data_IF_722378478152
#
_entry.id   IF_722378478152
#
_cell.length_a   1.000
_cell.length_b   1.000
_cell.length_c   1.000
_cell.angle_alpha   90.00
_cell.angle_beta   90.00
_cell.angle_gamma   90.00
#
_symmetry.space_group_name_H-M   'P 1'
#
loop_
_entity.id
_entity.type
_entity.pdbx_description
1 polymer ?
#
# COMPACT_ATOMS: atom_id res chain seq x y z
N UNK A 1 4.40 -36.79 28.95
CA UNK A 1 3.64 -37.26 27.32
C UNK A 1 4.85 -37.02 26.37
N UNK A 2 5.02 -38.15 25.94
CA UNK A 2 6.32 -38.38 24.85
C UNK A 2 5.53 -37.66 23.01
N UNK A 3 6.72 -37.12 23.02
CA UNK A 3 6.72 -36.50 21.52
C UNK A 3 5.65 -37.08 20.31
N UNK A 4 5.79 -38.50 20.65
CA UNK A 4 5.14 -39.14 19.96
C UNK A 4 3.28 -39.43 20.33
N UNK A 5 3.51 -38.99 21.42
CA UNK A 5 1.80 -38.65 22.41
C UNK A 5 1.53 -37.09 21.38
N UNK A 6 2.37 -36.11 21.61
CA UNK A 6 1.59 -35.19 21.46
C UNK A 6 1.49 -35.33 19.34
N UNK A 7 2.20 -35.81 18.71
CA UNK A 7 2.12 -35.80 17.43
C UNK A 7 0.67 -37.10 16.77
N UNK A 8 0.28 -37.88 17.58
CA UNK A 8 -0.98 -38.62 17.39
C UNK A 8 -2.09 -37.91 17.92
N UNK A 9 -1.77 -36.94 18.68
CA UNK A 9 -3.34 -35.72 19.23
C UNK A 9 -2.94 -34.74 18.36
N UNK A 10 -2.10 -34.67 17.63
CA UNK A 10 -2.09 -33.11 16.16
C UNK A 10 -2.82 -33.93 15.14
N UNK A 11 -2.44 -35.48 14.68
CA UNK A 11 -3.01 -36.04 13.65
C UNK A 11 -4.46 -36.41 13.49
N UNK A 12 -4.92 -36.78 15.06
CA UNK A 12 -6.08 -37.21 15.64
C UNK A 12 -7.20 -35.85 15.65
N UNK A 13 -6.40 -34.83 16.50
CA UNK A 13 -7.25 -33.30 15.81
C UNK A 13 -7.45 -32.72 14.43
N UNK A 14 -6.60 -33.14 13.36
CA UNK A 14 -6.57 -32.86 12.01
C UNK A 14 -7.48 -33.69 11.33
N UNK A 15 -7.66 -34.96 11.67
CA UNK A 15 -8.80 -35.86 10.91
C UNK A 15 -10.33 -35.70 11.55
N UNK A 16 -10.49 -34.55 11.93
CA UNK A 16 -11.61 -34.72 12.56
C UNK A 16 -12.97 -34.39 11.21
N UNK A 17 -13.48 -35.39 10.58
CA UNK A 17 -14.68 -35.33 9.67
C UNK A 17 -15.68 -33.75 9.62
N UNK A 18 -15.64 -33.29 8.91
CA UNK A 18 -16.98 -31.98 8.70
C UNK A 18 -17.90 -32.36 9.21
N UNK A 19 -18.76 -32.07 10.16
CA UNK A 19 -19.95 -32.56 10.50
C UNK A 19 -20.92 -32.28 9.68
N UNK A 20 -20.91 -32.37 8.19
CA UNK A 20 -21.76 -32.02 7.26
C UNK A 20 -22.14 -33.53 6.61
N UNK A 21 -22.02 -34.47 6.81
CA UNK A 21 -22.43 -35.93 6.44
C UNK A 21 -23.61 -36.33 7.31
N UNK A 22 -24.42 -36.16 7.34
CA UNK A 22 -25.80 -36.85 7.73
C UNK A 22 -26.09 -37.64 6.53
N UNK A 23 -25.72 -38.88 6.35
CA UNK A 23 -26.41 -40.12 5.38
C UNK A 23 -26.32 -41.16 5.71
N UNK A 24 -27.14 -42.20 7.08
CA UNK A 24 -27.51 -43.02 8.00
C UNK A 24 -27.29 -44.23 6.88
N UNK A 25 -25.92 -45.00 6.87
CA UNK A 25 -26.13 -46.04 6.45
C UNK A 25 -27.47 -47.45 6.84
N UNK A 26 -28.46 -47.19 6.04
CA UNK A 26 -29.70 -48.35 6.81
C UNK A 26 -29.21 -49.15 5.06
N UNK A 27 -28.21 -50.46 5.47
CA UNK A 27 -28.28 -51.70 4.77
C UNK A 27 -29.40 -52.46 4.75
N UNK A 28 -30.58 -52.89 4.19
CA UNK A 28 -31.51 -54.17 3.65
C UNK A 28 -32.42 -53.85 3.23
N UNK A 29 -32.21 -54.74 1.92
CA UNK A 29 -33.57 -54.90 0.99
C UNK A 29 -33.40 -54.53 -0.85
N UNK A 30 -33.11 -55.39 -1.16
CA UNK A 30 -32.78 -55.80 -2.79
C UNK A 30 -34.55 -55.88 -3.39
N UNK A 31 -34.95 -55.14 -4.08
CA UNK A 31 -36.03 -55.57 -5.15
C UNK A 31 -35.37 -55.81 -6.62
N UNK A 32 -35.93 -56.23 -7.36
CA UNK A 32 -35.33 -57.17 -8.44
C UNK A 32 -35.40 -55.82 -9.24
N UNK A 33 -34.60 -55.24 -10.19
CA UNK A 33 -34.87 -53.97 -10.75
C UNK A 33 -34.67 -54.51 -12.62
N UNK A 34 -36.08 -55.27 -13.13
CA UNK A 34 -36.14 -55.62 -14.44
C UNK A 34 -35.18 -54.54 -15.11
N UNK A 35 -34.15 -55.30 -15.88
CA UNK A 35 -33.54 -54.35 -17.55
C UNK A 35 -34.54 -54.66 -18.08
N UNK A 36 -35.70 -53.14 -18.71
CA UNK A 36 -35.88 -53.56 -20.00
C UNK A 36 -35.05 -52.80 -21.08
N UNK A 37 -34.85 -53.80 -22.00
CA UNK A 37 -33.41 -53.60 -23.25
C UNK A 37 -34.43 -52.77 -24.33
N UNK A 38 -34.35 -51.33 -24.50
CA UNK A 38 -35.21 -50.37 -25.32
C UNK A 38 -33.35 -50.31 -26.10
N UNK A 39 -33.37 -50.58 -27.26
CA UNK A 39 -32.61 -49.75 -28.18
C UNK A 39 -33.16 -49.17 -28.77
N UNK A 40 -32.62 -47.79 -28.59
CA UNK A 40 -32.88 -46.48 -29.09
C UNK A 40 -31.16 -45.99 -29.05
N UNK A 41 -30.90 -45.49 -30.24
CA UNK A 41 -29.18 -44.80 -30.20
C UNK A 41 -29.43 -43.72 -30.01
N UNK A 42 -28.72 -42.80 -29.49
CA UNK A 42 -28.97 -41.38 -29.03
C UNK A 42 -28.75 -40.40 -30.21
N UNK A 43 -29.82 -39.67 -30.25
CA UNK A 43 -29.49 -38.41 -31.60
C UNK A 43 -28.37 -37.94 -31.96
N UNK A 44 -27.99 -38.08 -32.63
CA UNK A 44 -26.70 -36.82 -32.63
C UNK A 44 -26.38 -35.36 -32.28
N UNK A 45 -25.59 -35.06 -31.39
CA UNK A 45 -25.36 -33.93 -30.53
C UNK A 45 -25.26 -33.01 -31.58
N UNK A 46 -26.57 -31.63 -31.46
CA UNK A 46 -26.47 -30.03 -32.02
C UNK A 46 -25.43 -30.08 -32.19
N UNK A 47 -25.36 -29.75 -33.98
CA UNK A 47 -23.61 -28.54 -33.93
C UNK A 47 -23.39 -27.73 -32.93
N UNK A 48 -22.10 -27.28 -32.61
CA UNK A 48 -22.08 -26.60 -31.70
C UNK A 48 -21.83 -25.24 -32.44
N UNK A 49 -22.75 -24.30 -31.87
CA UNK A 49 -22.90 -23.07 -32.55
C UNK A 49 -21.20 -22.29 -32.11
N UNK A 50 -20.57 -22.02 -32.73
CA UNK A 50 -19.45 -21.23 -32.26
C UNK A 50 -19.66 -20.17 -31.35
N UNK A 51 -19.47 -19.54 -30.09
CA UNK A 51 -19.95 -18.76 -28.97
C UNK A 51 -19.07 -17.97 -29.65
N UNK A 52 -19.50 -16.66 -29.45
CA UNK A 52 -18.70 -15.49 -29.98
C UNK A 52 -17.64 -15.45 -29.19
N UNK A 53 -15.75 -15.52 -29.73
CA UNK A 53 -14.69 -15.38 -28.93
C UNK A 53 -15.07 -14.57 -27.65
N UNK A 54 -15.03 -14.86 -26.89
CA UNK A 54 -15.13 -14.59 -25.34
C UNK A 54 -13.74 -13.30 -25.82
N UNK A 55 -14.05 -11.85 -25.73
CA UNK A 55 -13.25 -11.00 -25.74
C UNK A 55 -11.60 -11.20 -24.71
N UNK A 56 -10.73 -11.90 -24.88
CA UNK A 56 -9.32 -11.85 -24.52
C UNK A 56 -9.02 -10.61 -24.23
N UNK A 57 -9.73 -10.41 -23.30
CA UNK A 57 -8.80 -9.39 -21.97
C UNK A 57 -7.58 -9.24 -22.23
N UNK A 58 -7.07 -8.22 -22.71
CA UNK A 58 -5.91 -8.43 -23.35
C UNK A 58 -4.76 -8.16 -21.97
N UNK A 59 -3.97 -9.64 -21.33
CA UNK A 59 -3.30 -9.73 -20.00
C UNK A 59 -2.76 -8.64 -19.70
N UNK A 60 -2.46 -7.28 -20.51
CA UNK A 60 -1.79 -6.23 -20.41
C UNK A 60 -3.07 -5.18 -20.22
N UNK A 61 -4.16 -5.14 -19.67
CA UNK A 61 -4.75 -4.35 -19.06
C UNK A 61 -4.74 -4.25 -17.71
N UNK A 62 -3.06 -4.85 -17.20
CA UNK A 62 -3.03 -4.41 -15.70
C UNK A 62 -2.44 -3.27 -16.06
N UNK A 63 -1.78 -2.97 -16.64
CA UNK A 63 -0.42 -1.58 -17.05
C UNK A 63 -1.35 -0.07 -16.87
N UNK A 64 -2.44 -0.10 -17.40
CA UNK A 64 -2.69 1.85 -17.44
C UNK A 64 -3.55 1.86 -15.84
N UNK A 65 -2.74 2.08 -14.98
CA UNK A 65 -3.21 2.96 -13.60
C UNK A 65 -3.63 4.34 -13.82
N UNK A 66 -3.92 4.84 -15.06
CA UNK A 66 -4.69 5.69 -15.34
C UNK A 66 -5.01 6.12 -17.09
N UNK A 67 -6.22 5.30 -17.58
CA UNK A 67 -6.73 5.57 -18.89
C UNK A 67 -6.44 7.00 -19.37
N UNK A 68 -6.60 7.97 -18.47
CA UNK A 68 -7.25 9.21 -19.10
C UNK A 68 -6.03 10.24 -18.73
N UNK A 69 -4.11 9.70 -18.40
CA UNK A 69 -2.97 10.29 -18.48
C UNK A 69 -3.41 11.67 -17.71
N UNK A 70 -4.22 11.41 -16.82
CA UNK A 70 -4.30 12.77 -16.68
C UNK A 70 -2.88 13.01 -15.40
N UNK A 71 -2.50 11.97 -14.29
CA UNK A 71 -1.96 12.06 -13.44
C UNK A 71 -0.61 11.84 -13.55
N UNK A 72 0.22 12.49 -12.91
CA UNK A 72 1.93 12.74 -12.86
C UNK A 72 2.39 11.45 -13.37
N UNK A 73 1.67 10.11 -12.31
CA UNK A 73 2.15 9.34 -13.05
C UNK A 73 2.48 8.55 -14.50
N UNK A 74 1.58 9.03 -15.21
CA UNK A 74 1.29 8.37 -16.65
C UNK A 74 2.66 9.31 -17.45
N UNK A 75 3.70 10.02 -16.83
CA UNK A 75 4.58 10.46 -17.79
C UNK A 75 5.67 9.93 -16.79
N UNK A 76 5.67 8.85 -16.20
CA UNK A 76 7.06 8.51 -15.32
C UNK A 76 7.09 6.42 -16.29
N UNK A 77 8.55 6.36 -16.45
CA UNK A 77 7.96 5.28 -17.21
C UNK A 77 8.41 4.33 -16.10
N UNK A 78 7.74 3.24 -16.39
CA UNK A 78 7.32 1.95 -15.74
C UNK A 78 8.05 1.11 -16.20
N UNK A 79 8.91 0.47 -15.86
CA UNK A 79 9.83 -0.73 -16.34
C UNK A 79 8.57 -2.14 -16.32
N UNK A 80 8.57 -2.29 -17.47
CA UNK A 80 7.99 -3.66 -18.07
C UNK A 80 8.43 -4.96 -17.02
N UNK A 81 9.50 -5.12 -16.70
CA UNK A 81 10.04 -6.01 -15.86
C UNK A 81 10.42 -7.59 -16.79
N UNK A 82 10.79 -7.40 -17.76
CA UNK A 82 11.74 -7.96 -18.83
C UNK A 82 12.51 -8.12 -18.75
N UNK A 83 13.43 -8.98 -18.57
CA UNK A 83 14.97 -9.57 -18.23
C UNK A 83 15.44 -8.63 -20.11
N UNK A 84 16.62 -8.08 -19.54
CA UNK A 84 17.56 -7.06 -20.59
C UNK A 84 16.87 -5.85 -21.11
N UNK A 85 15.69 -5.33 -20.04
CA UNK A 85 15.04 -4.30 -20.37
C UNK A 85 16.53 -3.24 -19.78
N UNK A 86 16.75 -2.41 -20.60
CA UNK A 86 17.17 -1.11 -20.19
C UNK A 86 16.40 0.36 -19.92
N UNK A 87 16.35 0.51 -18.75
CA UNK A 87 15.31 1.44 -17.89
C UNK A 87 15.71 2.45 -17.17
N UNK A 88 16.11 3.68 -17.72
CA UNK A 88 16.73 5.01 -17.12
C UNK A 88 15.44 5.56 -16.30
N UNK A 89 15.85 6.01 -14.85
CA UNK A 89 15.04 6.52 -14.45
C UNK A 89 14.62 7.98 -14.38
N UNK A 90 13.32 8.56 -15.01
CA UNK A 90 12.81 9.79 -15.74
C UNK A 90 12.86 10.93 -14.19
N UNK A 91 13.48 12.52 -14.38
CA UNK A 91 13.09 13.24 -13.00
C UNK A 91 11.80 12.97 -13.31
N UNK A 92 11.01 13.51 -11.99
CA UNK A 92 9.47 13.99 -11.62
C UNK A 92 9.33 14.95 -12.09
N UNK A 93 8.92 15.39 -13.10
CA UNK A 93 8.40 16.83 -13.84
C UNK A 93 6.98 17.41 -13.19
N UNK A 94 6.04 16.48 -12.77
CA UNK A 94 5.05 16.53 -11.84
C UNK A 94 4.61 16.59 -10.30
N UNK A 95 3.94 17.08 -10.43
CA UNK A 95 3.66 17.02 -8.87
C UNK A 95 3.07 16.02 -8.26
N UNK A 96 3.27 15.23 -7.36
CA UNK A 96 2.52 14.00 -6.37
C UNK A 96 1.12 14.41 -5.64
N UNK A 97 0.32 13.79 -5.12
CA UNK A 97 -0.58 13.60 -4.48
C UNK A 97 -1.91 13.99 -4.78
N UNK A 98 -3.07 14.10 -4.32
CA UNK A 98 -4.06 14.40 -4.32
C UNK A 98 -4.42 15.63 -4.75
N UNK A 99 -5.81 16.05 -5.60
CA UNK A 99 -6.16 17.32 -5.66
C UNK A 99 -7.02 18.23 -4.52
N UNK A 100 -7.35 17.08 -3.72
CA UNK A 100 -8.43 18.27 -2.29
C UNK A 100 -7.87 17.80 -1.10
N UNK A 101 -7.54 19.07 -0.28
CA UNK A 101 -6.94 18.63 1.05
C UNK A 101 -7.65 17.31 1.66
N UNK A 102 -6.34 16.90 2.38
CA UNK A 102 -6.32 15.65 3.54
C UNK A 102 -7.65 15.97 4.63
N UNK A 103 -8.63 14.90 4.74
CA UNK A 103 -9.41 14.96 6.10
C UNK A 103 -9.06 14.23 6.99
N UNK A 104 -9.35 14.10 8.36
CA UNK A 104 -8.79 13.22 9.24
C UNK A 104 -9.98 12.03 9.44
N UNK A 105 -9.17 11.19 9.11
CA UNK A 105 -10.59 9.71 8.98
C UNK A 105 -10.65 9.23 7.64
N UNK A 106 -10.58 10.32 6.80
CA UNK A 106 -10.36 9.76 5.12
C UNK A 106 -9.44 8.76 5.36
N UNK A 107 -9.11 7.71 4.11
CA UNK A 107 -8.30 6.58 3.69
C UNK A 107 -8.59 5.87 5.29
N UNK A 108 -9.23 5.83 6.31
CA UNK A 108 -9.04 4.59 7.45
C UNK A 108 -9.84 3.26 6.86
N UNK A 109 -8.68 2.51 7.74
CA UNK A 109 -9.76 0.63 7.46
C UNK A 109 -10.82 0.69 8.07
N UNK A 110 -11.51 1.51 9.00
CA UNK A 110 -12.55 0.95 9.96
C UNK A 110 -14.18 1.62 8.84
N UNK A 111 -14.71 0.47 9.01
CA UNK A 111 -16.05 0.62 8.49
C UNK A 111 -17.09 1.49 9.58
N UNK A 112 -17.68 2.76 9.54
CA UNK A 112 -18.46 3.43 10.86
C UNK A 112 -19.54 3.36 10.15
N UNK A 113 -19.95 2.69 8.96
CA UNK A 113 -21.44 2.53 8.31
C UNK A 113 -22.41 1.45 9.60
N UNK A 114 -23.87 1.68 9.48
CA UNK A 114 -24.26 0.80 10.13
C UNK A 114 -24.62 -0.58 9.04
N UNK A 115 -24.96 -1.50 9.97
CA UNK A 115 -25.45 -3.09 9.37
C UNK A 115 -26.78 -3.08 8.07
N UNK A 116 -27.46 -1.80 8.21
CA UNK A 116 -28.03 -2.07 7.75
C UNK A 116 -27.98 -1.30 6.27
N UNK A 117 -26.68 -0.29 6.37
CA UNK A 117 -26.26 0.02 5.01
C UNK A 117 -25.39 -0.94 4.66
N UNK A 118 -24.97 -1.71 5.08
CA UNK A 118 -24.12 -2.47 4.94
C UNK A 118 -24.47 -3.26 3.91
N UNK A 119 -25.85 -3.78 4.41
CA UNK A 119 -26.93 -4.63 3.77
C UNK A 119 -26.97 -3.92 2.49
N UNK A 120 -27.63 -2.85 2.15
CA UNK A 120 -28.09 -2.01 1.23
C UNK A 120 -27.03 -2.08 0.32
N UNK A 121 -25.61 -1.87 0.57
CA UNK A 121 -24.13 -2.28 -0.47
C UNK A 121 -24.17 -3.02 -0.97
N UNK A 122 -24.56 -4.17 -0.35
CA UNK A 122 -24.51 -5.55 -0.84
C UNK A 122 -25.10 -5.97 -1.81
N UNK A 123 -26.17 -5.40 -1.78
CA UNK A 123 -27.78 -5.29 -2.55
C UNK A 123 -27.85 -4.60 -4.21
N UNK A 124 -27.23 -3.61 -3.75
CA UNK A 124 -26.96 -2.45 -4.92
C UNK A 124 -25.67 -3.19 -6.21
N UNK A 125 -26.09 -3.33 -7.13
CA UNK A 125 -25.79 -3.83 -8.63
C UNK A 125 -24.70 -2.97 -8.94
N UNK A 126 -24.69 -1.80 -8.86
CA UNK A 126 -23.77 -0.64 -9.34
C UNK A 126 -22.43 -0.56 -8.54
N UNK A 127 -22.63 -0.89 -7.26
CA UNK A 127 -21.18 -1.55 -6.09
C UNK A 127 -21.11 -1.90 -6.47
N UNK A 128 -21.21 -3.43 -6.80
CA UNK A 128 -20.76 -4.74 -6.84
C UNK A 128 -20.02 -4.53 -8.32
N UNK A 129 -20.37 -4.03 -9.74
CA UNK A 129 -19.99 -3.91 -10.72
C UNK A 129 -18.22 -3.42 -10.25
N UNK A 130 -18.40 -2.12 -9.56
CA UNK A 130 -17.13 -1.54 -9.03
C UNK A 130 -16.38 -2.27 -8.07
N UNK A 131 -17.12 -3.47 -7.27
CA UNK A 131 -16.08 -3.78 -6.62
C UNK A 131 -15.36 -4.71 -6.98
N UNK A 132 -15.64 -5.20 -8.10
CA UNK A 132 -15.55 -6.10 -9.30
C UNK A 132 -14.41 -6.13 -9.74
N UNK A 133 -14.55 -4.52 -10.59
CA UNK A 133 -13.62 -3.89 -11.12
C UNK A 133 -12.29 -3.62 -10.21
N UNK A 134 -12.45 -3.18 -8.71
CA UNK A 134 -11.18 -2.72 -7.85
C UNK A 134 -10.67 -3.97 -7.89
N UNK A 135 -11.38 -5.45 -7.15
CA UNK A 135 -10.65 -6.50 -7.16
C UNK A 135 -9.94 -7.01 -7.99
N UNK A 136 -10.61 -7.40 -9.50
CA UNK A 136 -9.74 -7.84 -10.85
C UNK A 136 -8.38 -6.81 -10.87
N UNK A 137 -8.83 -5.62 -10.59
CA UNK A 137 -7.47 -4.75 -10.73
C UNK A 137 -6.00 -5.19 -9.66
N UNK A 138 -6.60 -5.29 -9.01
CA UNK A 138 -5.76 -6.12 -7.77
C UNK A 138 -5.49 -7.49 -7.57
N UNK A 139 -5.96 -8.44 -8.42
CA UNK A 139 -5.82 -9.38 -8.50
C UNK A 139 -4.62 -9.95 -10.05
N UNK A 140 -5.11 -8.85 -10.70
CA UNK A 140 -4.27 -8.97 -12.28
C UNK A 140 -2.86 -8.56 -11.61
N UNK A 141 -2.75 -7.08 -10.67
CA UNK A 141 -1.63 -7.10 -10.24
C UNK A 141 -0.08 -7.80 -9.99
N UNK A 142 0.71 -7.66 -10.63
CA UNK A 142 1.67 -8.76 -11.34
C UNK A 142 2.85 -9.20 -9.51
N UNK A 143 2.43 -9.33 -8.99
CA UNK A 143 3.33 -9.39 -7.06
C UNK A 143 4.88 -9.56 -7.99
N UNK A 144 4.85 -10.70 -8.85
CA UNK A 144 6.92 -10.64 -9.31
C UNK A 144 7.41 -10.05 -9.80
N UNK A 145 6.17 -9.25 -11.21
CA UNK A 145 7.04 -8.04 -11.52
C UNK A 145 7.51 -6.73 -10.69
N UNK A 146 6.91 -6.39 -9.41
CA UNK A 146 7.29 -5.67 -8.56
C UNK A 146 8.89 -5.98 -8.00
N UNK A 147 9.05 -7.58 -7.78
CA UNK A 147 10.19 -8.10 -7.33
C UNK A 147 11.78 -7.81 -8.53
N UNK A 148 11.12 -8.32 -9.56
CA UNK A 148 11.61 -8.00 -11.18
C UNK A 148 12.25 -6.29 -11.14
N UNK A 149 11.47 -5.45 -10.66
CA UNK A 149 11.70 -4.11 -11.40
C UNK A 149 12.60 -3.95 -10.14
N UNK A 150 12.32 -4.77 -9.35
CA UNK A 150 14.17 -3.80 -8.33
C UNK A 150 15.36 -4.04 -8.55
N UNK A 151 15.12 -5.38 -9.55
CA UNK A 151 16.52 -5.67 -10.45
C UNK A 151 17.27 -4.47 -11.06
N UNK A 152 16.32 -3.74 -11.67
CA UNK A 152 16.78 -2.49 -12.10
C UNK A 152 16.56 -1.60 -11.49
N UNK A 153 17.97 -1.03 -11.56
CA UNK A 153 18.34 0.80 -10.59
C UNK A 153 17.87 0.45 -9.21
N UNK A 154 18.28 -0.83 -8.15
CA UNK A 154 17.38 -0.88 -7.01
C UNK A 154 16.22 -0.49 -6.64
N UNK A 155 15.16 -0.25 -7.81
CA UNK A 155 13.56 -0.03 -7.67
C UNK A 155 13.21 0.97 -7.80
N UNK A 156 14.28 1.76 -8.55
CA UNK A 156 14.21 3.21 -8.17
C UNK A 156 13.19 3.38 -9.41
N UNK A 157 12.26 4.53 -9.44
CA UNK A 157 10.92 4.95 -9.79
C UNK A 157 10.44 5.91 -10.92
N UNK A 158 11.46 6.92 -9.97
CA UNK A 158 11.61 8.35 -10.53
C UNK A 158 13.08 9.04 -10.11
N UNK A 159 13.65 10.32 -10.77
CA UNK A 159 14.59 10.81 -9.87
C UNK A 159 13.86 12.20 -9.40
N UNK A 160 14.11 12.49 -8.36
CA UNK A 160 13.71 13.74 -7.20
C UNK A 160 14.53 15.00 -8.23
N UNK A 161 13.53 16.24 -8.12
CA UNK A 161 13.80 17.65 -8.50
C UNK A 161 14.72 18.31 -8.00
N UNK A 162 15.41 18.62 -8.58
CA UNK A 162 16.55 19.61 -7.87
C UNK A 162 15.27 20.99 -7.04
N UNK A 163 14.80 21.27 -8.66
CA UNK A 163 13.99 22.34 -7.74
C UNK A 163 12.64 22.03 -6.92
N UNK A 164 11.92 22.78 -5.92
CA UNK A 164 10.94 22.51 -5.32
C UNK A 164 9.72 22.94 -6.13
N UNK A 165 8.52 22.14 -6.22
CA UNK A 165 7.30 22.59 -6.76
C UNK A 165 6.92 23.66 -6.43
N UNK A 166 5.67 24.82 -7.04
CA UNK A 166 5.12 25.33 -6.29
C UNK A 166 4.33 25.09 -5.71
N UNK A 167 3.24 25.96 -4.44
CA UNK A 167 2.57 25.72 -3.62
C UNK A 167 1.48 26.02 -4.31
N UNK A 168 1.47 26.45 -5.23
CA UNK A 168 0.13 26.57 -6.32
C UNK A 168 -0.19 25.64 -6.75
N UNK A 169 0.71 24.85 -7.42
CA UNK A 169 0.79 24.15 -8.41
C UNK A 169 0.84 22.85 -7.17
N UNK A 170 1.14 22.24 -6.43
CA UNK A 170 1.39 20.99 -5.42
C UNK A 170 0.01 20.61 -5.06
N UNK A 171 0.47 19.13 -5.04
CA UNK A 171 -1.23 18.51 -4.32
C UNK A 171 -1.01 18.42 -3.50
N UNK A 172 -1.87 17.84 -2.69
CA UNK A 172 -2.14 17.34 -1.39
C UNK A 172 -1.70 15.51 -0.84
N UNK A 173 -0.89 15.74 0.14
CA UNK A 173 -0.24 14.49 1.07
C UNK A 173 -1.96 14.09 1.41
N UNK A 174 -2.12 12.52 1.08
CA UNK A 174 -3.08 11.98 1.89
C UNK A 174 -3.17 12.19 2.69
N UNK A 175 -4.56 11.85 3.71
CA UNK A 175 -4.60 11.48 4.84
C UNK A 175 -4.31 9.65 4.95
N UNK A 176 -3.72 8.94 6.22
CA UNK A 176 -2.97 7.92 6.20
C UNK A 176 -3.74 7.48 7.92
N UNK A 177 -4.34 6.31 7.57
CA UNK A 177 -4.48 5.75 9.51
C UNK A 177 -3.51 5.02 9.97
N UNK A 178 -2.87 4.71 10.97
CA UNK A 178 -1.92 4.11 11.06
C UNK A 178 -1.71 3.84 12.87
N UNK A 179 -1.26 2.61 13.27
CA UNK A 179 -0.84 2.53 14.39
C UNK A 179 0.10 3.41 15.04
N UNK A 180 0.57 3.88 15.68
CA UNK A 180 1.80 4.33 16.56
C UNK A 180 2.47 3.82 17.07
N UNK A 181 3.57 4.24 17.74
CA UNK A 181 4.75 3.63 18.88
C UNK A 181 4.61 4.23 19.61
N UNK A 182 4.21 5.37 19.94
CA UNK A 182 3.44 6.28 21.57
C UNK A 182 3.01 5.31 22.50
N UNK A 183 3.27 5.63 23.64
CA UNK A 183 3.11 4.96 25.07
C UNK A 183 1.57 5.04 25.69
N UNK A 184 0.61 6.11 25.66
CA UNK A 184 -0.52 6.42 26.01
C UNK A 184 -1.67 5.54 24.83
N UNK A 185 -0.76 4.89 24.04
CA UNK A 185 -2.07 4.29 22.83
C UNK A 185 -2.49 4.81 21.65
N UNK A 186 -2.94 4.79 21.17
CA UNK A 186 -3.62 4.66 19.65
C UNK A 186 -5.12 5.08 20.04
N UNK A 187 -5.66 6.08 20.22
CA UNK A 187 -7.28 6.43 20.62
C UNK A 187 -8.22 5.64 20.71
N UNK A 188 -9.08 5.92 20.57
CA UNK A 188 -10.25 4.90 20.93
C UNK A 188 -10.91 3.33 20.00
N UNK A 189 -10.11 4.32 18.46
CA UNK A 189 -10.14 3.25 17.70
C UNK A 189 -8.72 2.39 17.16
N UNK A 190 -7.90 2.93 18.08
CA UNK A 190 -6.85 1.37 18.25
C UNK A 190 -5.85 1.85 16.87
N UNK A 191 -5.84 3.43 16.41
CA UNK A 191 -4.88 3.80 15.26
C UNK A 191 -5.40 5.62 15.81
N UNK A 192 -3.92 6.21 14.48
CA UNK A 192 -4.32 8.09 14.42
C UNK A 192 -4.00 8.36 13.17
N UNK A 193 -4.58 9.21 13.18
CA UNK A 193 -4.37 9.77 11.41
C UNK A 193 -3.04 10.66 11.57
N UNK A 194 -2.89 10.50 10.60
CA UNK A 194 -1.27 11.20 10.12
C UNK A 194 -2.17 12.70 9.85
N UNK A 195 -2.68 12.97 9.40
CA UNK A 195 -3.42 14.63 8.60
C UNK A 195 -3.17 15.42 9.83
N UNK A 196 -3.61 15.23 11.28
CA UNK A 196 -3.54 16.03 12.32
C UNK A 196 -2.14 16.11 12.84
N UNK A 197 -1.14 15.06 12.44
CA UNK A 197 0.36 15.49 12.74
C UNK A 197 0.85 16.16 11.99
N UNK A 198 0.71 16.17 10.44
CA UNK A 198 1.54 16.75 9.88
C UNK A 198 1.04 18.46 9.29
N UNK A 199 -0.36 18.52 9.70
CA UNK A 199 -0.53 19.92 9.66
C UNK A 199 0.02 21.14 10.47
N UNK A 200 0.17 22.41 9.71
CA UNK A 200 1.07 23.07 10.72
C UNK A 200 2.42 23.14 10.65
N UNK A 201 3.45 22.32 10.10
CA UNK A 201 4.56 21.83 9.93
C UNK A 201 4.75 21.16 8.85
N UNK A 202 6.27 21.44 8.51
CA UNK A 202 7.00 21.01 8.07
C UNK A 202 7.18 19.78 8.11
N UNK A 203 6.69 18.64 7.33
CA UNK A 203 7.31 17.11 8.00
C UNK A 203 7.81 16.23 6.72
N UNK A 204 9.30 15.61 7.05
CA UNK A 204 10.13 14.69 5.94
C UNK A 204 9.50 13.52 6.46
N UNK A 205 8.12 13.28 5.18
CA UNK A 205 8.14 11.47 5.54
C UNK A 205 8.67 10.80 4.82
N UNK A 206 9.11 9.51 5.62
CA UNK A 206 9.60 8.60 5.18
C UNK A 206 8.37 7.21 5.24
N UNK A 207 8.59 7.10 3.65
CA UNK A 207 7.20 5.57 3.71
C UNK A 207 8.25 4.42 3.22
N UNK A 208 7.87 3.61 4.01
CA UNK A 208 8.58 2.23 3.96
C UNK A 208 8.21 0.58 4.43
N UNK A 209 8.40 -0.24 3.44
CA UNK A 209 7.44 -1.43 3.94
C UNK A 209 8.35 -2.98 4.25
N UNK A 210 9.85 -2.56 4.33
CA UNK A 210 10.47 -3.58 5.02
C UNK A 210 11.96 -2.82 5.31
N UNK A 211 12.85 -3.84 5.69
CA UNK A 211 14.23 -3.70 5.82
C UNK A 211 15.06 -2.89 4.75
N UNK A 212 14.58 -3.51 3.51
CA UNK A 212 15.35 -2.74 2.12
C UNK A 212 14.77 -1.21 1.54
N UNK A 213 13.38 -1.04 2.45
CA UNK A 213 13.41 0.16 1.86
C UNK A 213 13.45 0.83 3.16
N UNK A 214 13.98 0.61 4.15
CA UNK A 214 14.19 1.28 5.34
C UNK A 214 15.72 1.73 4.83
N UNK A 215 16.31 1.07 4.26
CA UNK A 215 17.85 1.44 4.06
C UNK A 215 18.02 2.43 2.85
N UNK A 216 16.87 2.45 1.95
CA UNK A 216 16.95 3.28 1.41
C UNK A 216 16.78 4.53 1.56
N UNK A 217 15.81 4.44 2.52
CA UNK A 217 15.01 5.88 3.00
C UNK A 217 16.05 6.65 3.68
N UNK A 218 17.07 5.55 4.59
CA UNK A 218 18.08 6.24 5.82
C UNK A 218 19.31 6.39 4.60
N UNK A 219 19.20 6.22 3.49
CA UNK A 219 20.46 6.90 2.36
C UNK A 219 19.60 8.84 2.18
N UNK A 220 18.67 8.84 2.59
CA UNK A 220 18.05 10.38 2.73
C UNK A 220 18.37 11.36 4.23
N UNK A 221 17.98 10.31 4.97
CA UNK A 221 17.72 10.09 6.75
C UNK A 221 18.74 10.17 7.42
N UNK A 222 19.68 9.80 7.26
CA UNK A 222 20.77 8.44 7.87
C UNK A 222 22.11 9.72 8.27
N UNK A 223 22.34 9.90 9.11
CA UNK A 223 23.61 10.57 9.59
C UNK A 223 25.05 10.28 8.68
N UNK A 224 25.01 8.86 8.11
CA UNK A 224 26.13 8.96 7.61
C UNK A 224 26.33 8.95 6.05
N UNK A 225 24.69 9.03 5.03
CA UNK A 225 25.06 9.92 3.83
C UNK A 225 23.99 11.25 4.24
N UNK A 226 23.43 11.48 4.97
CA UNK A 226 23.07 13.09 5.03
C UNK A 226 23.17 13.34 6.65
N UNK A 227 24.79 14.07 7.21
CA UNK A 227 25.00 14.46 8.50
C UNK A 227 23.83 15.99 8.69
N UNK A 228 24.13 16.64 7.51
CA UNK A 228 23.52 18.16 7.67
C UNK A 228 21.73 18.60 7.91
N UNK A 229 21.40 16.96 7.58
CA UNK A 229 19.66 17.32 8.00
C UNK A 229 19.76 17.60 9.43
N UNK A 230 20.40 17.12 10.18
CA UNK A 230 20.17 16.79 11.79
C UNK A 230 20.56 18.15 12.62
N UNK A 231 21.13 18.88 11.67
CA UNK A 231 21.61 20.06 12.20
C UNK A 231 20.52 21.46 11.42
N UNK A 232 19.53 21.10 10.22
CA UNK A 232 18.73 21.93 9.35
C UNK A 232 17.52 21.60 10.37
N UNK A 233 17.42 20.25 11.36
CA UNK A 233 15.86 20.38 11.87
C UNK A 233 16.54 20.86 13.08
N UNK A 234 17.00 20.69 13.57
CA UNK A 234 17.42 21.28 14.78
C UNK A 234 17.51 22.60 15.18
N UNK A 235 18.08 23.65 13.66
CA UNK A 235 17.88 25.02 13.58
C UNK A 235 16.50 25.42 13.14
N UNK A 236 15.31 24.75 13.13
CA UNK A 236 14.30 24.77 12.68
C UNK A 236 13.16 25.06 13.77
N UNK A 237 14.10 25.20 15.08
CA UNK A 237 13.35 25.31 16.10
C UNK A 237 11.71 24.71 16.66
N UNK A 238 11.52 23.54 16.07
CA UNK A 238 10.69 22.67 15.79
C UNK A 238 9.62 22.88 14.60
N UNK A 239 9.93 23.60 13.34
CA UNK A 239 9.04 23.64 12.67
C UNK A 239 9.32 22.47 11.79
N UNK A 240 10.43 22.26 11.55
CA UNK A 240 10.54 20.81 10.70
C UNK A 240 10.28 19.26 11.59
N UNK A 241 9.88 18.18 11.26
CA UNK A 241 9.89 17.16 11.91
C UNK A 241 10.01 16.08 10.81
N UNK A 242 10.42 14.65 11.08
CA UNK A 242 10.52 13.50 10.65
C UNK A 242 9.57 12.88 11.14
N UNK A 243 8.69 12.16 9.66
CA UNK A 243 7.51 11.25 10.19
C UNK A 243 7.78 10.07 9.39
N UNK A 244 7.92 9.08 10.27
CA UNK A 244 8.30 7.08 9.16
C UNK A 244 7.07 6.71 9.32
N UNK A 245 6.80 6.19 8.25
CA UNK A 245 5.51 5.55 7.86
C UNK A 245 5.84 4.13 7.43
N UNK A 246 5.66 3.13 7.91
CA UNK A 246 6.12 1.70 7.75
C UNK A 246 4.66 1.10 7.49
N UNK A 247 5.07 0.29 6.01
CA UNK A 247 3.83 0.09 5.26
C UNK A 247 3.90 -1.54 5.75
N UNK A 248 3.05 -2.48 6.41
CA UNK A 248 3.08 -3.87 6.43
C UNK A 248 2.47 -4.39 6.04
N UNK A 249 2.22 -4.99 4.55
CA UNK A 249 1.47 -6.23 3.74
C UNK A 249 0.62 -7.18 4.52
N UNK A 250 1.73 -8.22 5.55
CA UNK A 250 1.01 -9.35 6.42
C UNK A 250 0.62 -8.77 7.53
N UNK A 251 -0.19 -9.51 7.67
CA UNK A 251 -1.09 -9.58 9.10
C UNK A 251 0.58 -10.11 10.24
N UNK A 252 0.74 -10.94 10.03
CA UNK A 252 1.67 -11.60 10.41
C UNK A 252 3.40 -11.29 11.13
N UNK A 253 3.96 -10.24 9.99
CA UNK A 253 4.50 -9.39 10.52
C UNK A 253 3.97 -7.66 11.28
N UNK A 254 2.40 -7.73 11.24
CA UNK A 254 1.88 -6.89 12.63
C UNK A 254 2.30 -7.36 13.64
N UNK A 255 2.06 -8.89 13.68
CA UNK A 255 2.12 -9.35 14.26
C UNK A 255 3.17 -9.77 15.50
N UNK A 256 4.40 -9.77 14.49
CA UNK A 256 5.60 -9.93 14.67
C UNK A 256 6.39 -8.63 15.53
N UNK A 257 5.77 -7.77 14.72
CA UNK A 257 6.21 -6.03 15.26
C UNK A 257 5.14 -5.65 16.36
N UNK A 258 4.42 -6.19 16.72
CA UNK A 258 3.83 -5.91 17.83
C UNK A 258 4.46 -6.57 18.98
N UNK A 259 5.24 -8.16 18.84
CA UNK A 259 6.07 -8.67 19.89
C UNK A 259 7.23 -7.59 19.84
N UNK A 260 8.17 -7.76 19.01
CA UNK A 260 9.18 -6.63 19.06
C UNK A 260 9.24 -5.37 19.14
N UNK A 261 7.83 -4.94 19.24
CA UNK A 261 7.47 -3.00 19.92
C UNK A 261 8.32 -2.43 20.68
N UNK A 262 9.16 -3.53 21.79
CA UNK A 262 9.68 -2.71 22.85
C UNK A 262 11.24 -2.48 22.28
N UNK A 263 11.63 -3.28 21.44
CA UNK A 263 13.27 -3.71 21.36
C UNK A 263 12.96 -2.33 19.55
N UNK A 264 11.80 -1.99 19.23
CA UNK A 264 11.82 -1.01 17.74
C UNK A 264 11.78 0.65 18.99
N UNK A 265 11.30 0.39 20.24
CA UNK A 265 11.11 1.80 21.06
C UNK A 265 12.57 2.46 21.60
N UNK A 266 13.32 0.99 21.94
CA UNK A 266 14.80 1.28 22.04
C UNK A 266 15.64 1.75 21.21
N UNK A 267 15.47 1.38 19.64
CA UNK A 267 16.13 2.22 18.48
C UNK A 267 15.55 3.70 18.01
N UNK A 268 14.26 3.59 18.48
CA UNK A 268 13.75 5.09 18.37
C UNK A 268 13.83 6.03 18.84
N UNK A 269 14.30 7.15 18.92
CA UNK A 269 14.28 8.36 19.91
C UNK A 269 12.40 8.21 20.21
N UNK A 270 12.43 8.78 21.97
CA UNK A 270 11.09 8.81 22.39
C UNK A 270 9.95 10.28 21.70
N UNK A 271 10.93 10.84 21.51
CA UNK A 271 10.30 12.20 20.47
C UNK A 271 9.70 12.28 19.34
N UNK A 272 9.71 10.56 18.70
CA UNK A 272 9.45 9.96 17.39
C UNK A 272 8.54 9.23 17.57
N UNK A 273 8.03 9.01 18.49
CA UNK A 273 7.13 7.60 19.12
C UNK A 273 5.92 8.15 18.28
N UNK A 274 5.15 9.36 18.66
CA UNK A 274 3.74 9.60 18.12
C UNK A 274 3.96 9.79 16.45
N UNK A 275 5.24 10.03 15.89
CA UNK A 275 5.68 10.55 14.33
C UNK A 275 6.03 8.89 13.59
N UNK A 276 5.98 8.23 14.58
CA UNK A 276 5.77 6.56 13.47
C UNK A 276 4.96 5.74 13.10
N UNK A 277 4.06 5.41 11.94
CA UNK A 277 3.33 5.56 11.91
C UNK A 277 3.86 4.06 11.21
N UNK A 278 2.68 2.71 11.85
CA UNK A 278 2.33 1.92 11.07
C UNK A 278 1.04 1.06 10.86
N UNK A 279 1.09 1.56 9.36
CA UNK A 279 -0.10 0.97 8.80
C UNK A 279 -0.35 -0.20 8.29
N UNK A 280 -1.59 -1.08 8.60
CA UNK A 280 -2.14 -2.65 8.20
C UNK A 280 -2.61 -2.27 6.99
N UNK A 281 -1.96 -2.75 5.99
CA UNK A 281 -2.92 -3.01 4.54
C UNK A 281 -4.18 -3.69 4.99
N UNK A 282 -4.99 -3.05 4.40
CA UNK A 282 -6.25 -3.76 5.34
C UNK A 282 -6.93 -4.95 4.29
N UNK A 283 -7.42 -6.38 4.69
CA UNK A 283 -7.68 -7.38 3.91
C UNK A 283 -9.00 -6.85 2.37
N UNK A 284 -9.52 -5.78 2.91
CA UNK A 284 -10.66 -5.42 2.11
C UNK A 284 -9.50 -3.59 1.33
N UNK A 285 -9.26 -3.73 0.24
CA UNK A 285 -8.66 -3.00 -0.74
C UNK A 285 -9.12 -1.59 -1.19
N UNK A 286 -10.67 -1.94 -0.75
CA UNK A 286 -11.52 -0.54 -0.76
C UNK A 286 -11.51 0.43 0.31
N UNK A 287 -10.41 -0.22 1.19
CA UNK A 287 -10.63 0.96 2.63
C UNK A 287 -8.94 0.91 3.01
N UNK A 288 -8.50 1.91 3.51
CA UNK A 288 -7.33 2.03 3.96
C UNK A 288 -6.24 3.41 3.05
N UNK A 289 -5.30 2.63 2.69
CA UNK A 289 -4.29 3.15 1.28
C UNK A 289 -4.98 2.55 0.47
N UNK A 290 -5.95 2.84 -0.40
CA UNK A 290 -6.50 2.50 -2.26
C UNK A 290 -4.94 2.40 -2.83
N UNK A 291 -5.06 1.87 -3.66
CA UNK A 291 -4.16 1.68 -5.26
C UNK A 291 -4.40 3.05 -5.89
N UNK A 292 -5.09 3.59 -5.73
CA UNK A 292 -5.78 4.68 -6.63
C UNK A 292 -5.12 5.98 -5.55
N UNK A 293 -4.98 6.08 -4.48
CA UNK A 293 -4.25 7.23 -3.64
C UNK A 293 -2.70 6.81 -3.70
N UNK A 294 -2.33 5.18 -3.63
CA UNK A 294 -0.80 4.74 -3.91
C UNK A 294 -0.25 5.50 -4.67
N UNK A 295 -1.03 4.88 -6.18
CA UNK A 295 -1.31 5.52 -7.47
C UNK A 295 -0.79 7.11 -7.49
N UNK A 296 -1.54 8.05 -6.84
CA UNK A 296 -1.61 9.78 -6.86
C UNK A 296 -0.24 10.22 -6.08
N UNK A 297 0.20 9.39 -4.99
CA UNK A 297 1.32 9.74 -4.17
C UNK A 297 2.72 9.49 -5.06
N UNK A 298 2.58 8.36 -6.04
CA UNK A 298 3.48 7.77 -7.01
C UNK A 298 4.39 6.55 -6.51
N UNK A 299 3.65 5.75 -5.56
CA UNK A 299 4.05 4.89 -4.86
C UNK A 299 4.13 3.31 -5.83
N UNK A 300 4.52 3.30 -6.79
CA UNK A 300 4.61 2.63 -7.77
C UNK A 300 5.20 0.89 -7.77
N UNK A 301 6.00 0.89 -6.74
CA UNK A 301 7.12 -0.30 -6.65
C UNK A 301 6.70 -0.19 -4.83
N UNK A 302 5.93 -1.46 -4.20
CA UNK A 302 5.82 -1.40 -2.87
C UNK A 302 6.75 -1.94 -1.81
N UNK A 303 7.78 -2.56 -2.68
CA UNK A 303 9.32 -2.82 -2.13
C UNK A 303 10.22 -1.81 -1.58
N UNK A 304 9.87 -0.72 -2.48
CA UNK A 304 10.87 0.30 -2.14
C UNK A 304 10.17 1.71 -1.42
N UNK A 305 11.90 1.60 -0.85
CA UNK A 305 11.30 3.70 -0.23
C UNK A 305 10.98 4.65 -1.05
N UNK A 306 10.23 5.49 -0.17
CA UNK A 306 10.09 6.87 -0.77
C UNK A 306 10.08 7.83 0.22
N UNK A 307 10.53 9.10 -0.11
CA UNK A 307 10.23 9.88 0.53
C UNK A 307 10.03 11.19 -0.05
N UNK A 308 9.41 12.07 1.10
CA UNK A 308 8.22 13.26 0.54
C UNK A 308 8.44 13.92 1.55
N UNK A 309 8.75 15.28 1.23
CA UNK A 309 8.54 16.52 1.86
C UNK A 309 7.56 17.26 1.76
N UNK A 310 6.70 17.64 2.46
CA UNK A 310 5.37 17.88 2.95
C UNK A 310 5.28 19.54 3.55
N UNK A 311 4.38 20.36 3.10
CA UNK A 311 4.98 21.36 3.98
C UNK A 311 3.43 21.93 4.78
N UNK A 312 3.47 22.90 5.35
CA UNK A 312 2.32 23.05 6.10
C UNK A 312 1.03 23.08 6.35
N UNK A 313 0.94 23.23 4.95
CA UNK A 313 -0.53 23.21 4.34
C UNK A 313 -0.75 22.11 3.44
N UNK A 314 0.17 20.69 3.82
CA UNK A 314 -0.46 19.39 3.89
C UNK A 314 0.38 19.10 2.23
N UNK A 315 0.66 19.93 1.80
CA UNK A 315 0.96 19.69 0.04
C UNK A 315 2.77 19.16 -0.16
N UNK A 316 2.86 18.01 -1.05
CA UNK A 316 4.19 17.65 -1.13
C UNK A 316 4.48 18.95 -2.49
N UNK A 317 5.84 19.12 -1.62
CA UNK A 317 6.45 20.15 -2.18
C UNK A 317 7.66 19.27 -3.04
N UNK A 318 7.94 18.06 -2.90
CA UNK A 318 9.18 17.02 -2.94
C UNK A 318 9.39 15.90 -3.22
N UNK A 319 9.49 15.52 -3.82
CA UNK A 319 9.71 13.74 -3.57
C UNK A 319 10.88 12.79 -4.25
N UNK A 320 11.14 11.74 -3.41
CA UNK A 320 12.41 11.18 -4.08
C UNK A 320 11.96 9.73 -3.29
N UNK A 321 12.48 8.67 -4.99
CA UNK A 321 12.31 7.24 -4.72
C UNK A 321 13.24 6.59 -4.60
N UNK A 322 13.25 5.26 -3.74
CA UNK A 322 14.49 4.34 -3.96
C UNK A 322 15.81 4.93 -3.18
N UNK A 323 16.75 4.62 -3.52
CA UNK A 323 18.16 4.85 -3.21
C UNK A 323 18.38 6.48 -3.62
N UNK A 324 19.19 7.29 -2.30
CA UNK A 324 19.45 8.41 -3.55
C UNK A 324 20.52 8.66 -4.26
N UNK A 325 20.29 9.37 -5.37
CA UNK A 325 21.25 9.37 -6.19
C UNK A 325 22.28 10.12 -5.74
N UNK A 326 23.14 10.56 -6.46
CA UNK A 326 24.21 11.61 -6.47
C UNK A 326 23.23 13.05 -6.49
N UNK A 327 23.52 14.16 -5.87
CA UNK A 327 22.91 15.32 -5.84
C UNK A 327 22.10 15.11 -4.90
N UNK A 328 20.99 14.15 -5.23
CA UNK A 328 19.49 14.63 -4.26
C UNK A 328 19.63 14.53 -3.02
N UNK A 329 20.29 14.32 -2.12
CA UNK A 329 20.82 14.51 -0.95
C UNK A 329 20.72 16.10 -0.50
N UNK A 330 22.01 16.33 -1.55
CA UNK A 330 22.20 18.35 -1.37
C UNK A 330 20.85 18.78 -1.93
N UNK A 331 20.28 17.89 -2.86
CA UNK A 331 18.70 18.82 -3.29
C UNK A 331 17.92 19.01 -2.55
N UNK A 332 17.31 17.31 -1.36
CA UNK A 332 16.55 17.83 -0.65
C UNK A 332 16.80 18.50 0.82
N UNK A 333 18.33 18.90 0.91
CA UNK A 333 19.00 19.41 1.96
C UNK A 333 18.53 21.23 1.23
N UNK A 334 18.67 21.55 0.14
CA UNK A 334 18.50 23.22 -0.43
C UNK A 334 17.16 23.20 -0.40
N UNK A 335 16.28 22.03 -1.25
CA UNK A 335 14.74 22.34 -1.09
C UNK A 335 14.33 22.90 0.63
N UNK A 336 14.86 21.64 1.43
CA UNK A 336 13.96 21.73 2.66
C UNK A 336 14.75 23.30 3.62
N UNK A 337 15.85 23.83 3.26
CA UNK A 337 16.18 24.98 3.39
C UNK A 337 15.34 26.51 3.08
N UNK A 338 15.03 26.18 1.79
CA UNK A 338 13.81 27.15 0.99
C UNK A 338 12.49 26.76 1.37
N UNK A 339 12.25 25.79 1.72
CA UNK A 339 10.80 25.37 2.64
C UNK A 339 10.55 26.33 3.75
N UNK A 340 11.89 26.13 5.02
CA UNK A 340 11.51 26.71 6.14
C UNK A 340 11.78 28.27 5.76
N UNK A 341 12.36 29.05 4.61
CA UNK A 341 12.44 30.36 4.56
C UNK A 341 10.83 31.11 3.75
N UNK A 342 10.62 30.04 3.27
CA UNK A 342 8.96 30.43 2.58
C UNK A 342 8.11 30.43 3.62
N UNK A 343 8.14 29.60 4.72
CA UNK A 343 7.22 29.36 5.37
C UNK A 343 7.32 30.64 7.04
N UNK A 344 8.76 30.58 7.19
CA UNK A 344 8.79 31.88 8.19
C UNK A 344 8.30 32.96 7.77
N UNK A 345 8.61 33.36 6.11
CA UNK A 345 8.06 34.45 5.44
C UNK A 345 6.17 34.75 5.85
N UNK A 346 5.75 33.44 4.89
CA UNK A 346 4.40 33.08 5.13
C UNK A 346 3.97 33.29 7.16
N UNK A 347 4.74 33.26 7.49
CA UNK A 347 4.34 33.29 9.10
C UNK A 347 4.22 34.88 9.70
N UNK A 348 4.87 35.80 9.23
CA UNK A 348 5.86 37.00 9.49
C UNK A 348 4.46 37.43 8.55
N UNK A 349 3.96 37.17 7.19
CA UNK A 349 3.12 38.19 7.02
C UNK A 349 2.18 37.95 6.74
#
# INVERSE_FOLDING_TARGET
MGREEICSLFVALALRPHSRCIYRTHRTWRPHIRHASSSNAPPAAPKQQELPKQPTIPLHVGLDRNPDAVSAISRIPIPRGERGEKFTPSVLSRPLGLEHPPLPGQNSPIDTRSLRERKEDFANYQKALERRRIYLRSYFRPYFQEWNRTEHYKGKSFVSNERLFRRDKALYFPNIWGQTLATEGDGPNGGRDLTPTITGKISLIGMQSGQWAEEQVDTFFGPKDNPDLSGIIATSNGLVQRVDVNIQGDWVRAWLVKMFRGRLRRMIPEDRWDKYFMIKLPRDIRRGLTDDVRDAMGLLNSQVGYVYLVDSSCKIRWAGSGHAWEGEVAGLNAALQRLIQEERKFRSS
#
